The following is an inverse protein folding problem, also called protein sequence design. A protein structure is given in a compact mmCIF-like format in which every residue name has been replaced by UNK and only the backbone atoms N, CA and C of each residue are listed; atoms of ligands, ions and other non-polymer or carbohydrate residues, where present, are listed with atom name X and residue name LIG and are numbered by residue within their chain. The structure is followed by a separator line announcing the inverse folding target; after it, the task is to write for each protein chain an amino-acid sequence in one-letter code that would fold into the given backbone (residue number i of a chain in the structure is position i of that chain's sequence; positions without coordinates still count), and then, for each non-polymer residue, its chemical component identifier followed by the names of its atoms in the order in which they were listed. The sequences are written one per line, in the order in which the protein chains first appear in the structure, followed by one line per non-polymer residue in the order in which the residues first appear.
data_IF_685371099726
#
_entry.id   IF_685371099726
#
_cell.length_a   1.000
_cell.length_b   1.000
_cell.length_c   1.000
_cell.angle_alpha   90.00
_cell.angle_beta   90.00
_cell.angle_gamma   90.00
#
_symmetry.space_group_name_H-M   'P 1'
#
loop_
_entity.id
_entity.type
_entity.pdbx_description
1 polymer ?
#
# COMPACT_ATOMS: atom_id res chain seq x y z
N UNK A 1 -22.26 -7.89 9.18
CA UNK A 1 -21.83 -7.24 7.58
C UNK A 1 -20.87 -7.96 6.76
N UNK A 2 -20.83 -8.52 5.69
CA UNK A 2 -19.62 -9.33 5.30
C UNK A 2 -19.72 -8.22 3.93
N UNK A 3 -17.62 -7.74 3.64
CA UNK A 3 -17.68 -6.98 2.80
C UNK A 3 -16.87 -5.52 4.12
N UNK A 4 -16.51 -4.44 3.30
CA UNK A 4 -16.22 -3.62 3.32
C UNK A 4 -16.56 -2.36 2.84
N UNK A 5 -17.84 -1.62 3.46
CA UNK A 5 -17.62 -0.11 3.20
C UNK A 5 -17.89 1.05 4.28
N UNK A 6 -16.71 2.10 3.99
CA UNK A 6 -16.45 2.93 4.81
C UNK A 6 -15.78 4.03 4.30
N UNK A 7 -15.42 5.43 4.95
CA UNK A 7 -14.98 6.47 4.33
C UNK A 7 -13.47 6.05 4.35
N UNK A 8 -12.85 5.82 2.73
CA UNK A 8 -11.37 5.33 2.97
C UNK A 8 -10.64 6.65 3.01
N UNK A 9 -10.69 7.57 2.63
CA UNK A 9 -9.85 8.99 2.08
C UNK A 9 -9.68 9.59 4.13
N UNK A 10 -10.67 9.35 4.64
CA UNK A 10 -10.54 9.81 5.86
C UNK A 10 -9.82 8.25 6.75
N UNK A 11 -9.93 7.03 6.17
CA UNK A 11 -8.94 6.11 7.27
C UNK A 11 -7.64 6.39 6.95
N UNK A 12 -7.49 6.38 5.26
CA UNK A 12 -5.46 6.43 4.65
C UNK A 12 -5.41 7.81 5.69
N UNK A 13 -5.81 9.37 5.45
CA UNK A 13 -5.53 10.30 5.99
C UNK A 13 -5.02 10.06 7.60
N UNK A 14 -5.72 9.41 8.43
CA UNK A 14 -5.81 9.34 9.80
C UNK A 14 -4.44 7.96 10.05
N UNK A 15 -3.99 7.61 8.85
CA UNK A 15 -3.28 5.71 9.38
C UNK A 15 -2.13 6.81 9.70
N UNK A 16 -1.50 6.35 10.96
CA UNK A 16 0.15 6.58 10.73
C UNK A 16 0.97 5.50 10.43
N UNK A 17 0.09 4.06 10.66
CA UNK A 17 1.04 3.11 10.39
C UNK A 17 1.84 2.56 9.06
N UNK A 18 2.97 2.63 8.84
CA UNK A 18 3.43 1.77 8.01
C UNK A 18 2.65 1.10 6.87
N UNK A 19 2.15 0.04 7.56
CA UNK A 19 1.34 -1.06 6.63
C UNK A 19 -0.33 -0.89 8.02
N UNK A 20 -1.05 -1.30 7.16
CA UNK A 20 -2.27 -1.85 8.26
C UNK A 20 -2.87 -2.37 6.93
N UNK A 21 -3.15 -3.63 6.97
CA UNK A 21 -4.18 -4.47 5.79
C UNK A 21 -5.79 -4.46 7.00
N UNK A 22 -6.50 -3.53 5.95
CA UNK A 22 -7.88 -3.34 6.47
C UNK A 22 -9.11 -4.44 5.97
N UNK A 23 -8.93 -4.72 4.86
CA UNK A 23 -9.84 -6.36 4.43
C UNK A 23 -9.64 -6.98 3.59
N UNK A 24 -9.66 -7.97 3.78
CA UNK A 24 -9.07 -9.39 2.92
C UNK A 24 -10.14 -10.19 1.95
N UNK A 25 -10.83 -9.70 1.08
CA UNK A 25 -11.33 -10.39 0.50
C UNK A 25 -11.21 -12.26 -0.83
N UNK A 26 -11.43 -12.76 -1.19
CA UNK A 26 -10.75 -13.51 -2.13
C UNK A 26 -9.73 -13.60 -2.95
N UNK A 27 -10.13 -12.35 -3.70
CA UNK A 27 -9.19 -11.86 -4.90
C UNK A 27 -8.59 -10.56 -4.73
N UNK A 28 -9.41 -9.93 -3.96
CA UNK A 28 -8.09 -8.43 -3.51
C UNK A 28 -8.00 -8.23 -2.41
N UNK A 29 -7.31 -7.52 -1.87
CA UNK A 29 -6.93 -6.73 -0.46
C UNK A 29 -6.67 -5.43 -0.31
N UNK A 30 -7.03 -4.68 0.65
CA UNK A 30 -7.08 -3.40 0.94
C UNK A 30 -6.47 -3.06 1.98
N UNK A 31 -5.61 -2.24 2.08
CA UNK A 31 -4.13 -2.26 2.80
C UNK A 31 -4.29 -0.51 3.05
N UNK A 32 -4.24 0.10 4.00
CA UNK A 32 -3.22 1.10 4.02
C UNK A 32 -1.75 1.70 4.29
N UNK A 33 -0.89 2.36 3.78
CA UNK A 33 -0.06 2.49 4.04
C UNK A 33 0.25 3.85 4.34
N UNK A 34 1.41 4.52 5.21
CA UNK A 34 1.98 6.04 5.30
C UNK A 34 3.25 5.76 5.57
N UNK A 35 4.07 6.69 4.51
CA UNK A 35 5.16 7.14 4.17
C UNK A 35 5.87 8.25 5.05
N UNK A 36 6.82 7.77 5.96
CA UNK A 36 7.22 9.62 6.64
C UNK A 36 8.24 9.97 5.58
N UNK A 37 8.51 11.42 5.20
CA UNK A 37 9.72 12.31 4.29
C UNK A 37 10.72 11.31 4.52
N UNK A 38 10.93 10.97 3.15
CA UNK A 38 12.24 10.31 2.61
C UNK A 38 12.26 8.60 2.80
N UNK A 39 11.32 8.30 3.05
CA UNK A 39 10.52 6.85 3.56
C UNK A 39 10.49 6.37 2.30
N UNK A 40 10.68 4.98 1.93
CA UNK A 40 9.89 4.42 0.50
C UNK A 40 9.83 3.22 0.67
N UNK A 41 8.92 2.21 0.34
CA UNK A 41 8.06 0.49 0.05
C UNK A 41 9.28 0.36 -0.36
N UNK A 42 9.92 0.11 -1.10
CA UNK A 42 11.46 -0.30 -1.42
C UNK A 42 10.79 -0.74 -2.38
N UNK A 43 12.08 -1.49 -3.70
CA UNK A 43 11.63 -1.99 -5.06
C UNK A 43 11.28 -3.39 -5.00
N UNK A 44 9.70 -3.52 -5.28
CA UNK A 44 9.56 -4.66 -5.65
C UNK A 44 8.95 -5.41 -6.82
N UNK A 45 8.64 -6.28 -7.01
CA UNK A 45 8.29 -7.50 -8.17
C UNK A 45 6.95 -8.23 -7.57
N UNK A 46 5.79 -8.27 -8.27
CA UNK A 46 4.79 -9.00 -7.64
C UNK A 46 4.22 -10.15 -8.26
N UNK A 47 3.93 -11.31 -8.50
CA UNK A 47 2.81 -11.79 -9.46
C UNK A 47 1.48 -11.22 -9.53
N UNK A 48 1.49 -10.72 -9.19
CA UNK A 48 -0.21 -9.76 -8.83
C UNK A 48 -0.31 -8.42 -9.19
N UNK A 49 -1.37 -8.41 -9.12
CA UNK A 49 -1.78 -6.61 -9.68
C UNK A 49 -1.75 -5.72 -8.76
N UNK A 50 -1.45 -4.54 -8.92
CA UNK A 50 -1.39 -3.41 -7.74
C UNK A 50 -1.92 -2.24 -8.06
N UNK A 51 -2.78 -1.69 -7.19
CA UNK A 51 -3.27 -0.32 -7.55
C UNK A 51 -2.85 0.50 -6.06
N UNK A 52 -2.56 1.28 -6.12
CA UNK A 52 -2.07 2.42 -5.19
C UNK A 52 -3.17 3.93 -5.47
N UNK A 53 -4.09 4.72 -4.27
CA UNK A 53 -4.57 5.73 -4.64
C UNK A 53 -3.56 6.88 -3.34
N UNK A 54 -3.17 7.98 -4.00
CA UNK A 54 -2.39 8.95 -3.12
C UNK A 54 -3.56 9.75 -2.20
N UNK A 55 -3.64 10.01 -1.12
CA UNK A 55 -4.67 10.48 -0.07
C UNK A 55 -4.42 11.72 0.05
N UNK A 56 -2.69 11.90 0.55
CA UNK A 56 -2.81 13.25 0.78
C UNK A 56 -1.05 13.13 1.07
N UNK A 57 -0.35 14.00 0.92
CA UNK A 57 1.17 14.24 0.45
C UNK A 57 1.73 14.14 -1.15
N UNK A 58 3.01 14.01 -1.23
CA UNK A 58 3.57 14.26 -2.62
C UNK A 58 4.81 13.10 -2.79
N UNK A 59 5.33 12.29 -3.92
CA UNK A 59 6.09 11.80 -3.72
C UNK A 59 6.46 10.88 -4.98
N UNK A 60 7.25 9.78 -5.51
CA UNK A 60 7.42 9.59 -6.97
C UNK A 60 6.64 8.21 -6.76
N UNK A 61 6.19 7.58 -7.81
CA UNK A 61 6.25 6.27 -8.18
C UNK A 61 6.97 5.75 -9.33
N UNK A 62 8.05 4.73 -9.06
CA UNK A 62 8.78 4.08 -9.98
C UNK A 62 8.34 2.92 -10.48
N UNK A 63 8.41 2.88 -11.82
CA UNK A 63 8.03 1.53 -12.71
C UNK A 63 8.55 1.07 -13.95
N UNK A 64 9.76 -0.02 -13.73
CA UNK A 64 10.53 -0.44 -14.88
C UNK A 64 11.89 0.99 -14.90
N UNK A 65 11.94 1.49 -13.71
CA UNK A 65 13.32 2.41 -13.95
C UNK A 65 12.84 3.87 -14.06
N UNK A 66 11.45 3.92 -14.60
CA UNK A 66 10.61 5.42 -14.98
C UNK A 66 10.39 5.80 -13.39
N UNK A 67 10.69 7.16 -13.20
CA UNK A 67 9.92 7.81 -12.22
C UNK A 67 9.08 8.53 -12.74
N UNK A 68 7.82 8.63 -11.64
CA UNK A 68 6.82 9.74 -12.08
C UNK A 68 6.40 10.70 -11.04
N UNK A 69 6.22 11.93 -10.61
CA UNK A 69 5.52 12.59 -9.93
C UNK A 69 4.47 12.19 -9.01
N UNK A 70 3.74 12.36 -8.38
CA UNK A 70 2.25 11.60 -8.08
C UNK A 70 2.36 12.67 -7.00
N UNK A 71 0.90 12.86 -6.60
CA UNK A 71 0.61 13.95 -5.34
C UNK A 71 -0.75 13.14 -4.89
N UNK A 72 -1.62 13.83 -4.38
CA UNK A 72 -2.84 13.38 -3.42
C UNK A 72 -4.20 13.53 -5.28
N UNK A 73 -4.73 12.78 -5.04
CA UNK A 73 -5.64 11.87 -6.24
C UNK A 73 -5.10 11.33 -7.21
N UNK A 74 -3.52 11.27 -7.35
CA UNK A 74 -3.31 10.48 -8.37
C UNK A 74 -3.50 8.83 -8.04
N UNK A 75 -3.47 8.08 -8.91
CA UNK A 75 -3.67 6.76 -9.28
C UNK A 75 -2.41 6.09 -9.49
N UNK A 76 -2.00 5.11 -9.31
CA UNK A 76 -0.73 4.01 -9.73
C UNK A 76 -1.27 2.67 -10.19
N UNK A 77 -1.17 1.90 -11.04
CA UNK A 77 -1.67 0.80 -11.63
C UNK A 77 -0.51 0.26 -11.89
N UNK A 78 0.35 -0.90 -11.02
CA UNK A 78 1.37 -2.06 -11.11
C UNK A 78 0.64 -3.14 -11.90
N UNK A 79 1.11 -3.51 -13.12
CA UNK A 79 0.74 -4.67 -13.36
C UNK A 79 1.86 -5.79 -12.61
N UNK A 80 1.11 -6.69 -12.65
CA UNK A 80 2.07 -8.08 -12.59
C UNK A 80 3.38 -8.13 -13.36
N UNK A 81 4.30 -7.98 -12.40
CA UNK A 81 5.66 -8.61 -13.32
C UNK A 81 6.97 -7.17 -12.92
N UNK A 82 6.04 -6.04 -13.34
CA UNK A 82 6.62 -4.85 -13.00
C UNK A 82 7.58 -4.29 -11.50
N UNK A 83 8.46 -3.88 -12.18
CA UNK A 83 9.35 -3.78 -11.03
C UNK A 83 9.11 -2.65 -10.73
N UNK A 84 8.66 -1.88 -8.99
CA UNK A 84 8.22 -0.95 -8.84
C UNK A 84 8.40 0.13 -7.88
N UNK A 85 8.00 1.03 -6.87
CA UNK A 85 8.28 1.67 -5.88
C UNK A 85 7.57 2.83 -5.28
N UNK A 86 7.34 2.61 -4.21
CA UNK A 86 6.91 4.32 -4.06
C UNK A 86 7.57 4.63 -3.04
N UNK A 87 7.75 6.55 -3.28
CA UNK A 87 9.36 7.32 -2.23
C UNK A 87 8.50 8.23 -2.00
N UNK A 88 8.60 8.42 -0.68
CA UNK A 88 8.39 9.94 -0.52
C UNK A 88 9.39 11.02 -0.58
N UNK A 89 8.80 11.90 -1.57
CA UNK A 89 10.27 12.92 -1.80
C UNK A 89 9.54 14.54 -1.41
N UNK A 90 8.09 14.22 -0.57
CA UNK A 90 7.92 15.65 -0.22
C UNK A 90 8.37 15.45 1.41
N UNK A 91 8.32 16.86 2.23
CA UNK A 91 8.09 17.08 2.92
C UNK A 91 7.67 17.00 4.70
N UNK A 92 6.04 16.58 4.07
CA UNK A 92 5.10 15.84 4.88
C UNK A 92 4.47 13.99 4.89
N UNK A 93 4.08 13.59 5.50
CA UNK A 93 3.81 12.16 5.57
C UNK A 93 2.68 11.84 4.29
N UNK A 94 2.96 10.95 3.32
CA UNK A 94 2.68 10.56 1.86
C UNK A 94 1.80 9.36 2.51
N UNK A 95 0.52 9.65 2.71
CA UNK A 95 -0.77 8.85 3.22
C UNK A 95 -1.77 8.17 1.55
N UNK A 96 -1.93 6.75 1.52
CA UNK A 96 -2.24 6.48 0.31
C UNK A 96 -2.66 4.86 0.92
N UNK A 97 -4.02 4.37 -0.07
CA UNK A 97 -3.82 2.86 0.01
C UNK A 97 -3.60 2.05 -1.26
N UNK A 98 -3.49 1.13 -0.76
CA UNK A 98 -3.26 -0.18 -1.94
C UNK A 98 -4.22 -1.03 -1.66
N UNK A 99 -4.34 -1.79 -3.38
CA UNK A 99 -5.24 -2.96 -3.17
C UNK A 99 -4.27 -3.64 -3.81
N UNK A 100 -4.25 -5.21 -3.59
CA UNK A 100 -3.46 -6.30 -4.21
C UNK A 100 -4.43 -7.03 -4.76
N UNK A 101 -4.32 -7.69 -5.70
CA UNK A 101 -5.17 -8.13 -6.53
C UNK A 101 -4.55 -9.59 -7.72
N UNK A 102 -4.32 -10.76 -6.22
CA UNK A 102 -4.59 -11.56 -5.72
C UNK A 102 -4.45 -10.65 -4.02
N UNK A 103 -5.17 -11.14 -2.88
CA UNK A 103 -4.30 -10.60 -1.36
C UNK A 103 -2.70 -11.08 -1.47
N UNK A 104 -2.11 -10.11 -0.55
CA UNK A 104 -0.52 -10.30 -0.84
C UNK A 104 0.20 -10.70 0.79
N UNK A 105 -0.90 -10.14 1.67
CA UNK A 105 -0.48 -10.05 3.27
C UNK A 105 -1.17 -10.99 3.86
N UNK A 106 -1.09 -11.18 5.13
CA UNK A 106 -2.05 -12.36 5.83
C UNK A 106 -2.69 -11.13 6.45
N UNK A 107 -4.01 -11.58 6.95
CA UNK A 107 -5.13 -10.86 7.01
C UNK A 107 -5.07 -10.21 8.40
N UNK A 108 -5.58 -9.08 8.71
CA UNK A 108 -5.12 -8.28 9.85
C UNK A 108 -3.51 -7.96 9.98
N UNK A 109 -2.52 -7.91 9.60
CA UNK A 109 -1.87 -7.28 9.91
C UNK A 109 -1.18 -5.94 9.76
N UNK A 110 -0.76 -5.94 10.74
CA UNK A 110 -0.18 -4.25 11.22
C UNK A 110 1.10 -4.04 12.00
N UNK A 111 1.90 -3.23 10.80
CA UNK A 111 3.19 -2.91 10.94
C UNK A 111 3.42 -1.20 11.45
N UNK A 112 4.25 -1.13 12.51
CA UNK A 112 3.64 0.74 12.59
C UNK A 112 4.36 1.13 12.08
N UNK A 113 6.34 0.75 11.86
CA UNK A 113 7.44 1.21 11.47
C UNK A 113 7.40 0.18 10.07
N UNK A 114 8.59 0.97 9.20
CA UNK A 114 8.99 0.25 7.69
C UNK A 114 10.05 -0.48 8.68
N UNK A 115 10.57 -0.73 9.58
CA UNK A 115 11.17 -1.66 9.69
C UNK A 115 10.79 -3.02 10.89
N UNK A 116 9.81 -2.88 11.22
CA UNK A 116 8.64 -4.32 11.33
C UNK A 116 8.21 -4.82 10.35
N UNK A 117 8.05 -4.13 9.43
CA UNK A 117 7.53 -4.74 8.04
C UNK A 117 9.00 -5.70 7.30
N UNK A 118 9.89 -4.42 7.50
CA UNK A 118 11.29 -5.91 6.88
C UNK A 118 11.55 -6.89 7.68
N UNK A 119 11.45 -6.90 9.12
CA UNK A 119 11.69 -8.00 10.08
C UNK A 119 10.31 -9.04 9.97
N UNK A 120 9.32 -9.04 9.64
CA UNK A 120 7.76 -10.01 9.32
C UNK A 120 8.30 -10.47 8.33
N UNK A 121 8.08 -11.63 8.49
CA UNK A 121 8.28 -12.10 6.93
C UNK A 121 6.62 -13.11 6.39
N UNK A 122 5.81 -12.25 6.87
CA UNK A 122 4.12 -13.02 6.54
C UNK A 122 3.95 -12.83 5.01
N UNK A 123 2.87 -13.75 5.12
CA UNK A 123 2.29 -14.00 3.22
C UNK A 123 1.02 -13.96 3.65
N UNK A 124 0.08 -14.11 2.61
CA UNK A 124 -1.62 -14.50 2.56
C UNK A 124 -1.47 -15.88 2.75
N UNK A 125 -2.08 -16.06 3.75
CA UNK A 125 -2.04 -17.72 4.39
C UNK A 125 -3.86 -18.35 3.53
N UNK A 126 -3.98 -17.73 2.47
CA UNK A 126 -5.08 -18.09 2.07
C UNK A 126 -6.74 -17.60 2.93
N UNK A 127 -6.70 -16.97 4.11
CA UNK A 127 -7.71 -16.76 5.29
C UNK A 127 -8.01 -15.60 4.55
N UNK A 128 -9.52 -15.27 4.88
CA UNK A 128 -9.87 -13.56 4.22
C UNK A 128 -10.01 -13.10 5.44
N UNK A 129 -11.04 -12.04 5.46
CA UNK A 129 -11.61 -11.15 6.81
C UNK A 129 -13.09 -11.85 7.67
N UNK A 130 -12.93 -12.64 6.26
CA UNK A 130 -15.03 -12.82 6.64
C UNK A 130 -14.77 -14.53 6.21
#
# INVERSE_FOLDING_TARGET
MKGFVQDIEALAVKNSDFRQVLYTAKHCQLVLMALKPAEEIGAEVHKLDQFFRVEEGSGEAEMDGVRTAIRAGFAVVVPAGVKHNIINTGTVPLKLYTIYAPPNHRDGVVHHTRADAEADREHFDGKTTE
#
